data_IF_266593770293
#
_entry.id   IF_266593770293
#
_cell.length_a   1.000
_cell.length_b   1.000
_cell.length_c   1.000
_cell.angle_alpha   90.00
_cell.angle_beta   90.00
_cell.angle_gamma   90.00
#
_symmetry.space_group_name_H-M   'P 1'
#
loop_
_entity.id
_entity.type
_entity.pdbx_description
1 polymer ?
#
# COMPACT_ATOMS: atom_id res chain seq x y z
N UNK A 1 -14.19 8.40 -17.37
CA UNK A 1 -13.52 6.74 -17.19
C UNK A 1 -12.03 6.35 -17.42
N UNK A 2 -11.69 6.67 -18.16
CA UNK A 2 -9.62 6.49 -18.36
C UNK A 2 -8.98 7.00 -16.96
N UNK A 3 -8.82 8.17 -16.83
CA UNK A 3 -7.88 8.57 -15.42
C UNK A 3 -8.44 8.39 -14.86
N UNK A 4 -9.99 8.31 -14.03
CA UNK A 4 -9.89 7.92 -12.68
C UNK A 4 -9.61 6.03 -12.15
N UNK A 5 -9.77 5.65 -13.27
CA UNK A 5 -9.53 3.63 -13.44
C UNK A 5 -8.08 4.13 -13.39
N UNK A 6 -6.73 5.05 -14.43
CA UNK A 6 -5.78 4.90 -13.99
C UNK A 6 -5.45 5.19 -12.60
N UNK A 7 -5.84 6.05 -12.13
CA UNK A 7 -5.39 6.40 -10.73
C UNK A 7 -5.44 5.45 -9.62
N UNK A 8 -6.59 4.98 -10.07
CA UNK A 8 -6.94 3.68 -8.46
C UNK A 8 -5.82 2.35 -8.94
N UNK A 9 -6.43 2.38 -10.01
CA UNK A 9 -4.91 1.53 -10.59
C UNK A 9 -3.38 1.26 -10.03
N UNK A 10 -2.75 2.79 -10.23
CA UNK A 10 -2.04 2.69 -10.11
C UNK A 10 -1.62 2.51 -8.34
N UNK A 11 -2.67 3.99 -7.83
CA UNK A 11 -2.39 4.01 -6.72
C UNK A 11 -2.42 2.34 -5.62
N UNK A 12 -3.54 1.77 -6.06
CA UNK A 12 -4.27 0.13 -5.47
C UNK A 12 -2.73 -0.95 -5.90
N UNK A 13 -2.23 -0.43 -6.76
CA UNK A 13 -0.90 -1.67 -6.81
C UNK A 13 0.36 -1.42 -6.58
N UNK A 14 0.68 0.22 -5.98
CA UNK A 14 1.88 0.53 -4.90
C UNK A 14 1.52 0.48 -3.30
N UNK A 15 -0.05 -0.10 -2.70
CA UNK A 15 0.18 -0.11 -1.57
C UNK A 15 -0.26 -1.60 -1.62
N UNK A 16 -0.71 -2.33 -2.48
CA UNK A 16 -1.42 -3.36 -2.46
C UNK A 16 0.27 -4.61 -2.35
N UNK A 17 1.38 -3.86 -3.74
CA UNK A 17 2.35 -4.77 -3.06
C UNK A 17 3.00 -4.90 -1.83
N UNK A 18 3.13 -4.12 -0.85
CA UNK A 18 3.75 -4.53 0.48
C UNK A 18 2.95 -5.96 1.05
N UNK A 19 1.25 -6.00 0.89
CA UNK A 19 0.78 -7.16 1.38
C UNK A 19 1.07 -8.21 0.54
N UNK A 20 1.60 -8.40 -0.65
CA UNK A 20 1.50 -9.06 -1.81
C UNK A 20 2.87 -9.80 -1.63
N UNK A 21 3.64 -8.57 -1.24
CA UNK A 21 5.61 -9.62 -0.04
C UNK A 21 5.46 -10.54 0.79
N UNK A 22 4.33 -9.72 1.59
CA UNK A 22 4.78 -9.88 2.94
C UNK A 22 4.08 -11.53 3.51
N UNK A 23 2.57 -11.26 2.63
CA UNK A 23 2.27 -12.58 2.16
C UNK A 23 2.97 -13.90 1.66
N UNK A 24 3.61 -13.31 0.88
CA UNK A 24 5.15 -14.62 -0.07
C UNK A 24 5.88 -14.90 0.85
N UNK A 25 6.79 -13.83 1.55
CA UNK A 25 7.19 -14.46 2.86
C UNK A 25 6.84 -15.78 3.45
N UNK A 26 5.53 -15.37 4.12
CA UNK A 26 4.45 -16.02 4.75
C UNK A 26 4.40 -17.31 4.03
N UNK A 27 4.12 -17.44 2.96
CA UNK A 27 3.89 -18.97 2.39
C UNK A 27 5.45 -19.73 2.00
N UNK A 28 6.11 -18.46 1.85
CA UNK A 28 7.70 -19.31 1.79
C UNK A 28 8.44 -20.07 3.21
N UNK A 29 7.43 -19.59 4.12
CA UNK A 29 7.98 -19.91 5.49
C UNK A 29 7.31 -21.23 6.04
N UNK A 30 6.45 -21.59 4.89
CA UNK A 30 5.20 -22.73 5.58
C UNK A 30 3.97 -22.63 5.66
N UNK A 31 3.80 -21.33 5.95
CA UNK A 31 2.12 -20.74 6.40
C UNK A 31 1.28 -20.36 5.19
N UNK A 32 1.14 -20.53 4.38
CA UNK A 32 0.46 -20.31 2.58
C UNK A 32 -0.87 -20.17 3.46
N UNK A 33 -1.64 -21.15 4.13
CA UNK A 33 -3.48 -20.65 4.85
C UNK A 33 -3.14 -19.46 5.74
N UNK A 34 -2.36 -19.71 6.68
CA UNK A 34 -2.43 -18.12 7.60
C UNK A 34 -2.34 -17.30 6.45
N UNK A 35 -1.17 -17.20 5.62
CA UNK A 35 -1.20 -15.83 4.91
C UNK A 35 -2.22 -15.54 3.84
N UNK A 36 -2.67 -16.43 3.53
CA UNK A 36 -4.22 -16.42 2.57
C UNK A 36 -5.18 -16.15 2.92
N UNK A 37 -5.55 -16.61 4.24
CA UNK A 37 -6.67 -16.13 5.12
C UNK A 37 -6.70 -14.77 5.86
N UNK A 38 -5.34 -14.95 6.48
CA UNK A 38 -4.90 -13.25 6.69
C UNK A 38 -5.30 -11.99 5.59
N UNK A 39 -4.72 -12.16 4.22
CA UNK A 39 -5.15 -11.25 3.54
C UNK A 39 -6.05 -11.28 3.07
N UNK A 40 -7.46 -12.16 3.07
CA UNK A 40 -8.47 -12.00 2.64
C UNK A 40 -9.40 -11.25 3.70
N UNK A 41 -9.16 -11.91 5.40
CA UNK A 41 -9.71 -11.19 6.36
C UNK A 41 -9.70 -9.97 6.48
N UNK A 42 -8.28 -9.54 6.46
CA UNK A 42 -8.01 -8.14 6.70
C UNK A 42 -8.52 -7.09 5.71
N UNK A 43 -8.72 -7.46 4.78
CA UNK A 43 -9.15 -6.87 3.49
C UNK A 43 -11.12 -6.65 3.73
N UNK A 44 -11.11 -7.85 3.63
CA UNK A 44 -12.63 -7.90 3.99
C UNK A 44 -13.26 -7.36 5.21
N UNK A 45 -12.41 -7.02 6.64
CA UNK A 45 -12.64 -6.27 7.35
C UNK A 45 -12.83 -5.10 6.92
N UNK A 46 -11.72 -3.87 6.64
CA UNK A 46 -11.24 -2.83 6.22
C UNK A 46 -12.86 -2.76 5.18
N UNK A 47 -12.97 -3.50 3.92
CA UNK A 47 -14.09 -2.92 3.47
C UNK A 47 -15.50 -3.07 3.73
N UNK A 48 -15.34 -3.50 4.79
CA UNK A 48 -17.12 -3.68 5.62
C UNK A 48 -17.05 -2.95 6.22
N UNK A 49 -15.80 -2.57 7.24
CA UNK A 49 -15.91 -1.28 7.87
C UNK A 49 -15.82 -0.13 6.72
N UNK A 50 -15.67 0.05 5.95
CA UNK A 50 -15.99 1.49 4.66
C UNK A 50 -16.98 1.17 4.72
N UNK A 51 -17.88 0.50 4.26
CA UNK A 51 -19.38 0.49 3.97
C UNK A 51 -20.43 0.72 4.81
N UNK A 52 -19.78 0.32 6.13
CA UNK A 52 -20.16 1.11 7.23
C UNK A 52 -20.42 2.30 7.39
N UNK A 53 -19.24 2.89 7.32
CA UNK A 53 -18.57 3.85 7.41
C UNK A 53 -19.30 5.30 6.11
N UNK A 54 -19.32 4.35 5.08
CA UNK A 54 -20.02 4.93 4.06
C UNK A 54 -21.12 5.98 4.32
N UNK A 55 -22.09 6.24 4.82
CA UNK A 55 -23.36 7.15 5.46
C UNK A 55 -22.90 7.70 5.97
N UNK A 56 -21.66 7.96 6.90
CA UNK A 56 -20.62 8.74 7.29
C UNK A 56 -20.07 10.11 6.85
N UNK A 57 -19.85 9.71 5.02
CA UNK A 57 -19.24 10.58 4.62
C UNK A 57 -19.21 11.70 4.48
N UNK A 58 -20.83 12.04 4.67
CA UNK A 58 -21.29 12.93 4.33
C UNK A 58 -20.23 13.92 5.21
N UNK A 59 -20.42 13.80 6.69
CA UNK A 59 -19.61 14.90 7.86
C UNK A 59 -18.24 14.76 7.92
N UNK A 60 -17.18 14.19 6.99
CA UNK A 60 -16.36 14.32 6.08
C UNK A 60 -15.32 15.23 5.33
N UNK A 61 -15.34 16.10 5.59
CA UNK A 61 -15.22 16.70 3.77
C UNK A 61 -13.86 15.94 3.44
N UNK A 62 -14.07 15.71 1.79
CA UNK A 62 -13.27 15.49 0.75
C UNK A 62 -11.73 15.82 1.02
N UNK A 63 -11.73 17.26 1.12
CA UNK A 63 -10.41 18.11 1.59
C UNK A 63 -9.50 17.01 2.66
N UNK A 64 -10.17 16.92 3.43
CA UNK A 64 -9.46 16.07 4.91
C UNK A 64 -9.13 14.45 4.28
N UNK A 65 -9.97 14.25 3.74
CA UNK A 65 -9.50 12.79 3.35
C UNK A 65 -8.05 12.93 1.92
N UNK A 66 -8.00 13.89 1.33
CA UNK A 66 -7.47 13.81 0.43
C UNK A 66 -6.11 14.56 1.44
N UNK A 67 -6.21 15.80 2.02
CA UNK A 67 -4.62 16.21 2.64
C UNK A 67 -4.47 14.88 3.64
N UNK A 68 -5.30 14.28 4.38
CA UNK A 68 -4.39 12.97 5.25
C UNK A 68 -3.64 11.72 3.97
N UNK A 69 -4.17 11.95 3.00
CA UNK A 69 -3.80 10.98 2.55
C UNK A 69 -2.67 11.04 1.50
N UNK A 70 -2.43 12.80 1.06
CA UNK A 70 -1.18 13.33 0.92
C UNK A 70 -0.04 13.19 1.70
N UNK A 71 -0.45 13.83 3.08
CA UNK A 71 0.05 13.60 4.28
C UNK A 71 1.23 12.24 4.11
N UNK A 72 0.26 11.10 3.96
CA UNK A 72 0.25 9.91 4.16
C UNK A 72 1.42 9.84 3.23
N UNK A 73 1.28 9.93 1.86
CA UNK A 73 2.24 9.34 0.41
C UNK A 73 3.27 9.68 0.54
N UNK A 74 3.27 11.19 1.30
CA UNK A 74 4.58 12.13 1.49
C UNK A 74 5.26 11.74 2.50
N UNK A 75 5.07 11.41 3.35
CA UNK A 75 5.48 10.96 4.62
C UNK A 75 6.31 9.59 4.42
N UNK A 76 5.40 8.68 4.26
CA UNK A 76 5.86 7.10 3.92
C UNK A 76 6.51 7.14 3.00
N UNK A 77 6.56 7.80 1.71
CA UNK A 77 7.25 7.37 0.34
C UNK A 77 8.74 8.37 0.63
N UNK A 78 9.33 9.27 1.70
CA UNK A 78 9.78 10.01 1.92
C UNK A 78 11.19 9.11 3.12
N UNK A 79 10.07 8.64 3.95
CA UNK A 79 10.73 7.35 4.93
C UNK A 79 11.41 6.35 4.56
N UNK A 80 10.40 5.41 3.10
CA UNK A 80 11.06 4.28 2.84
C UNK A 80 12.36 4.86 1.81
N UNK A 81 12.28 6.11 1.13
CA UNK A 81 13.53 7.04 -0.07
C UNK A 81 14.88 6.81 1.11
N UNK A 82 14.57 7.67 1.88
CA UNK A 82 15.60 7.81 3.25
C UNK A 82 16.27 6.68 3.73
N UNK A 83 15.41 5.57 4.15
CA UNK A 83 15.52 4.29 4.30
C UNK A 83 16.48 3.62 3.50
N UNK A 84 15.74 3.69 1.93
CA UNK A 84 16.61 2.49 0.97
C UNK A 84 17.90 3.50 0.60
N UNK A 85 18.58 4.95 0.60
CA UNK A 85 19.34 5.68 0.43
C UNK A 85 20.30 5.49 1.84
N UNK A 86 20.51 5.23 2.47
CA UNK A 86 20.87 5.10 3.89
C UNK A 86 21.45 3.72 3.68
N UNK A 87 20.78 2.26 3.47
CA UNK A 87 21.01 1.28 2.76
C UNK A 87 22.06 1.15 2.05
N UNK A 88 21.41 1.61 0.53
CA UNK A 88 22.34 2.08 -0.59
C UNK A 88 24.22 2.21 -0.26
N UNK A 89 23.58 3.37 0.74
CA UNK A 89 25.09 3.86 0.84
C UNK A 89 26.17 3.08 1.75
N UNK A 90 25.28 2.51 2.58
CA UNK A 90 25.92 1.28 3.87
C UNK A 90 26.16 -0.42 3.22
N UNK A 91 26.05 -0.58 1.56
CA UNK A 91 25.88 -1.39 1.00
C UNK A 91 25.80 -3.07 1.66
N UNK A 92 24.05 -2.16 2.38
CA UNK A 92 23.60 -3.56 3.23
C UNK A 92 22.56 -4.86 1.84
N UNK A 93 23.03 -5.39 1.98
CA UNK A 93 21.74 -6.73 1.51
C UNK A 93 20.69 -7.01 1.54
N UNK A 94 19.74 -7.04 0.68
CA UNK A 94 18.19 -6.81 1.12
C UNK A 94 17.71 -7.58 2.24
N UNK A 95 16.95 -7.33 3.36
CA UNK A 95 16.51 -8.03 4.69
C UNK A 95 15.75 -9.61 4.63
N UNK A 96 15.15 -9.01 3.05
CA UNK A 96 13.52 -10.53 3.22
C UNK A 96 14.66 -11.57 1.95
N UNK A 97 16.21 -11.63 1.69
CA UNK A 97 16.71 -12.58 0.84
C UNK A 97 17.80 -13.12 2.40
N UNK A 98 17.91 -12.58 3.45
CA UNK A 98 18.88 -13.02 4.53
C UNK A 98 17.79 -13.53 5.59
N UNK A 99 16.62 -12.83 6.10
CA UNK A 99 15.90 -13.37 6.99
C UNK A 99 13.72 -12.39 6.33
N UNK A 100 13.68 -13.10 5.65
CA UNK A 100 12.34 -12.24 5.60
C UNK A 100 11.07 -12.04 6.48
N UNK A 101 11.09 -13.04 7.52
CA UNK A 101 10.24 -13.42 8.62
C UNK A 101 10.41 -12.35 9.87
N UNK A 102 12.03 -11.63 9.75
CA UNK A 102 12.49 -10.83 10.94
C UNK A 102 12.09 -9.22 11.02
N UNK A 103 11.53 -9.00 10.19
CA UNK A 103 11.07 -8.05 10.20
C UNK A 103 9.57 -7.96 10.95
N UNK A 104 8.46 -8.65 10.87
CA UNK A 104 7.49 -9.69 11.04
C UNK A 104 7.55 -10.20 12.44
N UNK A 105 9.03 -10.21 12.80
CA UNK A 105 9.43 -10.79 14.41
C UNK A 105 8.74 -12.76 14.58
N UNK A 106 8.38 -13.07 13.48
CA UNK A 106 8.26 -14.33 13.28
C UNK A 106 9.87 -15.02 13.68
N UNK A 107 9.77 -15.84 14.25
CA UNK A 107 11.67 -16.43 14.54
C UNK A 107 10.96 -17.79 14.00
N UNK A 108 12.27 -18.71 13.32
CA UNK A 108 11.74 -20.48 13.15
C UNK A 108 11.12 -20.94 14.50
N UNK A 109 11.84 -20.76 15.45
CA UNK A 109 10.99 -21.36 16.76
C UNK A 109 9.62 -21.34 16.65
N UNK A 110 8.98 -20.37 16.40
CA UNK A 110 7.74 -19.68 16.60
C UNK A 110 6.70 -20.40 15.47
N UNK A 111 7.44 -21.50 14.75
CA UNK A 111 6.82 -21.84 13.32
C UNK A 111 5.99 -23.51 13.97
N UNK A 112 5.38 -23.94 14.12
CA UNK A 112 4.81 -25.39 14.19
C UNK A 112 4.29 -25.75 12.96
N UNK A 113 5.40 -26.72 12.55
CA UNK A 113 4.47 -26.55 10.46
C UNK A 113 3.28 -27.57 10.48
N UNK A 114 2.79 -28.22 11.02
CA UNK A 114 1.61 -28.31 10.99
C UNK A 114 0.12 -27.97 11.24
N UNK A 115 0.49 -27.08 12.47
CA UNK A 115 -0.60 -26.71 13.03
C UNK A 115 -1.22 -25.24 12.73
N UNK A 116 -2.26 -24.06 12.45
CA UNK A 116 -2.51 -22.92 11.96
C UNK A 116 -1.97 -22.60 13.13
N UNK A 117 -1.13 -21.07 12.62
CA UNK A 117 -0.61 -20.41 13.85
C UNK A 117 -1.47 -19.14 13.95
N UNK A 118 -1.99 -18.46 14.80
CA UNK A 118 -2.57 -17.88 15.21
C UNK A 118 -2.04 -16.65 15.23
N UNK A 119 -0.68 -16.48 15.41
CA UNK A 119 0.13 -15.53 15.41
C UNK A 119 0.78 -14.85 14.24
N UNK A 120 0.80 -16.00 13.37
CA UNK A 120 1.33 -15.34 11.77
C UNK A 120 -0.16 -15.03 11.47
N UNK A 121 -0.63 -15.52 11.39
CA UNK A 121 -2.68 -14.68 10.78
C UNK A 121 -2.53 -13.35 11.44
N UNK A 122 -2.05 -13.42 12.80
CA UNK A 122 -2.80 -12.01 13.35
C UNK A 122 -1.66 -10.72 12.32
N UNK A 123 -0.51 -11.56 12.75
CA UNK A 123 0.58 -10.39 12.16
C UNK A 123 -0.06 -9.91 10.45
N UNK A 124 -0.15 -10.56 9.77
CA UNK A 124 -0.21 -10.78 8.44
C UNK A 124 -2.05 -9.90 8.54
N UNK A 125 -2.64 -10.48 9.34
CA UNK A 125 -3.77 -9.23 8.83
C UNK A 125 -3.87 -8.17 9.60
N UNK A 126 -2.85 -7.70 10.58
CA UNK A 126 -2.40 -6.65 11.04
C UNK A 126 -1.54 -5.65 9.77
N UNK A 127 -1.07 -6.23 9.30
CA UNK A 127 -0.51 -5.86 7.55
C UNK A 127 -1.70 -5.86 6.36
N UNK A 128 -2.28 -6.72 6.32
CA UNK A 128 -3.21 -6.75 5.06
C UNK A 128 -3.92 -5.57 5.33
N UNK A 129 -4.63 -5.33 7.11
CA UNK A 129 -5.48 -4.51 6.92
C UNK A 129 -4.83 -2.43 7.23
N UNK A 130 -3.77 -2.36 7.36
CA UNK A 130 -2.87 -1.72 7.09
C UNK A 130 -2.90 -0.78 5.44
N UNK A 131 -2.81 -2.27 4.99
CA UNK A 131 -2.60 -1.56 3.39
C UNK A 131 -4.00 -1.44 2.93
N UNK A 132 -5.22 -2.35 2.64
CA UNK A 132 -6.33 -1.90 2.63
C UNK A 132 -6.96 -0.80 3.09
N UNK A 133 -6.17 -0.24 4.36
CA UNK A 133 -6.79 1.19 4.65
C UNK A 133 -6.41 1.88 3.74
N UNK A 134 -5.07 1.92 3.55
CA UNK A 134 -4.12 2.86 2.57
C UNK A 134 -4.62 3.29 1.30
N UNK A 135 -4.97 2.02 0.51
CA UNK A 135 -5.97 1.55 -1.05
C UNK A 135 -7.27 2.10 -0.82
N UNK A 136 -8.40 2.25 0.68
CA UNK A 136 -9.26 3.14 0.54
C UNK A 136 -8.98 4.94 0.58
N UNK A 137 -7.96 5.29 1.58
CA UNK A 137 -7.82 6.22 1.06
C UNK A 137 -7.31 7.06 0.23
N UNK A 138 -6.56 6.48 -0.77
CA UNK A 138 -6.27 6.82 -2.58
C UNK A 138 -7.82 6.25 -3.20
N UNK A 139 -8.32 5.42 -3.22
CA UNK A 139 -9.76 5.02 -4.18
C UNK A 139 -10.95 5.90 -3.67
N UNK A 140 -11.11 6.11 -2.69
CA UNK A 140 -12.05 6.75 -2.41
C UNK A 140 -12.19 8.39 -2.38
N UNK A 141 -11.16 9.28 -2.17
CA UNK A 141 -10.83 10.72 -3.00
C UNK A 141 -10.96 10.71 -4.51
N UNK A 142 -10.47 9.69 -5.04
CA UNK A 142 -10.15 9.87 -7.05
C UNK A 142 -11.89 9.51 -7.16
N UNK A 143 -13.00 8.26 -6.31
CA UNK A 143 -14.26 8.01 -6.56
C UNK A 143 -15.03 9.30 -6.26
N UNK A 144 -14.76 10.11 -5.26
CA UNK A 144 -16.04 10.89 -4.80
C UNK A 144 -15.39 12.55 -5.84
N UNK A 145 -14.33 12.77 -6.44
CA UNK A 145 -14.17 13.73 -7.09
C UNK A 145 -14.38 13.37 -8.60
N UNK A 146 -14.32 12.47 -9.31
CA UNK A 146 -14.99 12.18 -10.30
C UNK A 146 -16.11 11.38 -10.35
N UNK A 147 -16.66 11.28 -9.68
CA UNK A 147 -18.13 10.71 -9.77
C UNK A 147 -18.38 9.42 -10.65
N UNK A 148 -16.98 8.95 -10.69
CA UNK A 148 -17.22 7.58 -11.67
C UNK A 148 -16.75 6.02 -10.80
N UNK A 149 -17.35 5.84 -9.72
CA UNK A 149 -17.14 4.33 -9.50
C UNK A 149 -17.01 3.61 -9.91
N UNK A 150 -17.65 2.92 -11.06
CA UNK A 150 -17.02 1.81 -11.53
C UNK A 150 -15.58 1.80 -12.46
N UNK A 151 -15.37 3.16 -12.84
CA UNK A 151 -14.08 3.16 -13.23
C UNK A 151 -12.76 3.03 -12.54
N UNK A 152 -13.51 3.64 -11.17
CA UNK A 152 -12.54 3.66 -9.68
C UNK A 152 -12.40 2.28 -9.81
N UNK A 153 -13.68 1.44 -9.29
CA UNK A 153 -13.06 0.03 -8.27
C UNK A 153 -12.58 -0.75 -9.58
N UNK A 154 -13.42 -0.76 -11.43
CA UNK A 154 -12.01 -1.36 -12.20
C UNK A 154 -10.78 -1.11 -11.93
N UNK A 155 -10.16 0.34 -11.74
CA UNK A 155 -8.55 0.25 -11.58
C UNK A 155 -8.04 -0.21 -10.56
N UNK A 156 -9.19 -0.48 -9.27
CA UNK A 156 -8.51 -0.76 -7.80
C UNK A 156 -8.64 -2.32 -7.84
N UNK A 157 -9.08 -3.02 -8.55
CA UNK A 157 -9.03 -4.43 -9.26
C UNK A 157 -8.38 -4.99 -9.91
N UNK A 158 -8.17 -3.94 -10.93
CA UNK A 158 -7.27 -4.38 -11.87
C UNK A 158 -5.08 -4.56 -11.25
N UNK A 159 -5.57 -3.33 -10.58
CA UNK A 159 -3.95 -3.25 -9.70
C UNK A 159 -4.05 -4.29 -8.63
N UNK A 160 -4.89 -5.18 -8.26
CA UNK A 160 -4.42 -6.35 -7.35
C UNK A 160 -4.44 -7.28 -8.14
N UNK A 161 -5.29 -7.29 -9.18
CA UNK A 161 -4.46 -8.86 -10.29
C UNK A 161 -3.49 -8.44 -10.61
N UNK A 162 -2.84 -7.31 -11.18
CA UNK A 162 -1.56 -7.17 -12.15
C UNK A 162 -0.58 -7.26 -11.02
N UNK A 163 -0.49 -6.77 -9.89
CA UNK A 163 0.54 -6.98 -8.61
C UNK A 163 0.60 -8.51 -8.07
N UNK A 164 -0.46 -9.39 -7.93
CA UNK A 164 -0.62 -10.35 -7.66
C UNK A 164 -0.15 -11.79 -8.49
N UNK A 165 -0.83 -11.12 -9.93
CA UNK A 165 0.13 -11.88 -11.22
C UNK A 165 1.38 -11.86 -11.38
N UNK A 166 1.83 -10.66 -11.48
CA UNK A 166 3.74 -10.13 -11.10
C UNK A 166 4.32 -10.80 -9.84
N UNK A 167 3.59 -10.94 -9.17
CA UNK A 167 4.18 -11.69 -7.85
C UNK A 167 4.25 -13.16 -7.92
N UNK A 168 3.62 -13.95 -8.55
CA UNK A 168 3.44 -15.30 -9.00
C UNK A 168 4.59 -15.62 -10.23
N UNK A 169 4.36 -14.88 -11.08
CA UNK A 169 4.98 -14.59 -12.30
C UNK A 169 6.66 -14.84 -12.05
N UNK A 170 6.80 -13.55 -11.66
CA UNK A 170 7.95 -12.98 -11.18
C UNK A 170 9.02 -13.53 -10.00
N UNK A 171 8.42 -14.52 -9.12
CA UNK A 171 8.31 -15.14 -7.97
C UNK A 171 10.40 -15.73 -8.16
N UNK A 172 10.63 -16.21 -9.35
CA UNK A 172 12.88 -16.79 -9.82
C UNK A 172 13.20 -15.38 -9.87
N UNK A 173 13.08 -14.52 -10.38
CA UNK A 173 13.55 -13.15 -10.50
C UNK A 173 13.58 -12.15 -9.66
N UNK A 174 12.54 -12.25 -8.94
CA UNK A 174 12.68 -11.74 -7.47
C UNK A 174 13.19 -11.31 -6.71
N UNK A 175 14.39 -12.71 -6.91
CA UNK A 175 15.77 -12.96 -5.94
C UNK A 175 16.96 -12.23 -6.30
N UNK A 176 16.67 -11.60 -7.88
CA UNK A 176 17.80 -10.76 -8.64
C UNK A 176 17.80 -9.28 -8.33
N UNK A 177 16.63 -8.97 -8.04
CA UNK A 177 16.37 -7.59 -8.03
C UNK A 177 16.44 -7.15 -6.84
N UNK A 178 16.97 -5.69 -6.49
CA UNK A 178 17.89 -5.24 -5.60
C UNK A 178 17.12 -3.95 -5.26
N UNK A 179 15.91 -4.93 -4.07
CA UNK A 179 14.94 -4.31 -2.96
C UNK A 179 15.58 -2.80 -2.69
N UNK A 180 17.03 -2.64 -2.47
CA UNK A 180 16.87 -1.23 -2.32
C UNK A 180 17.00 0.10 -3.18
N UNK A 181 17.21 -0.29 -4.78
CA UNK A 181 16.90 0.76 -5.55
C UNK A 181 15.48 0.43 -5.89
N UNK A 182 14.68 -0.70 -5.84
CA UNK A 182 13.25 -0.59 -6.17
C UNK A 182 12.45 0.04 -5.12
N UNK A 183 12.76 0.01 -3.68
CA UNK A 183 12.14 0.56 -2.41
C UNK A 183 12.69 2.36 -2.44
N UNK A 184 13.68 2.70 -2.68
CA UNK A 184 14.58 3.79 -3.51
C UNK A 184 13.61 4.66 -3.94
N UNK A 185 13.00 4.44 -5.79
CA UNK A 185 11.95 4.50 -6.51
C UNK A 185 11.12 4.87 -6.27
N UNK A 186 10.22 3.50 -5.81
CA UNK A 186 9.05 3.48 -5.49
C UNK A 186 8.93 4.99 -3.93
N UNK A 187 9.64 4.65 -3.17
CA UNK A 187 9.32 6.17 -2.31
C UNK A 187 9.73 6.98 -2.74
N UNK A 188 10.17 7.43 -3.46
CA UNK A 188 10.95 8.69 -4.49
C UNK A 188 9.12 9.14 -5.71
N UNK A 189 8.39 7.99 -5.93
CA UNK A 189 7.48 8.48 -6.70
C UNK A 189 5.83 8.70 -5.61
N UNK A 190 6.55 7.57 -4.54
CA UNK A 190 5.16 7.74 -3.73
C UNK A 190 4.75 9.49 -3.53
N UNK A 191 6.49 9.81 -2.50
CA UNK A 191 6.95 11.40 -2.29
C UNK A 191 6.26 12.39 -3.18
N UNK A 192 6.25 11.97 -4.70
CA UNK A 192 6.26 12.91 -5.50
C UNK A 192 4.69 13.03 -5.57
N UNK A 193 3.78 12.43 -5.76
CA UNK A 193 2.57 11.85 -5.94
C UNK A 193 2.15 12.59 -4.54
N UNK A 194 2.39 12.56 -3.24
CA UNK A 194 1.83 13.08 -1.90
C UNK A 194 1.98 14.75 -2.11
N UNK A 195 3.35 14.66 -2.71
CA UNK A 195 3.78 16.30 -3.05
C UNK A 195 2.59 16.94 -3.75
N UNK A 196 2.43 16.36 -4.69
CA UNK A 196 1.58 16.64 -6.22
C UNK A 196 0.62 16.80 -5.33
N UNK A 197 -0.72 16.18 -4.76
CA UNK A 197 -1.52 16.56 -3.96
C UNK A 197 -1.53 17.23 -3.24
N UNK A 198 -0.97 17.93 -2.50
CA UNK A 198 -0.47 19.06 -1.68
C UNK A 198 -0.33 20.32 -2.13
N UNK A 199 0.28 20.19 -3.51
CA UNK A 199 0.10 21.43 -3.92
C UNK A 199 -1.29 21.85 -4.70
N UNK A 200 -1.76 20.88 -5.54
CA UNK A 200 -3.26 20.63 -5.68
C UNK A 200 -3.75 21.80 -4.36
N UNK A 201 -3.96 20.70 -3.61
CA UNK A 201 -4.81 21.09 -2.14
C UNK A 201 -4.76 22.89 -2.24
N UNK A 202 -3.41 23.13 -1.60
CA UNK A 202 -2.98 24.91 -1.69
C UNK A 202 -3.02 25.49 -2.79
N UNK A 203 -3.20 24.87 -3.80
CA UNK A 203 -3.40 26.01 -4.82
C UNK A 203 -5.35 26.17 -5.26
N UNK A 204 -5.98 25.04 -4.62
CA UNK A 204 -7.72 25.47 -4.30
C UNK A 204 -8.17 25.67 -3.08
N UNK A 205 -7.10 25.68 -2.18
CA UNK A 205 -7.70 26.40 -0.67
C UNK A 205 -7.43 28.09 -1.29
N UNK A 206 -6.86 28.40 -2.05
CA UNK A 206 -6.84 30.13 -2.34
C UNK A 206 -5.40 30.79 -1.39
N UNK A 207 -4.60 30.05 -2.09
CA UNK A 207 -3.55 31.20 -2.19
C UNK A 207 -3.41 32.07 -3.14
N UNK A 208 -4.81 32.96 -3.08
CA UNK A 208 -4.70 34.46 -4.13
C UNK A 208 -4.07 35.24 -2.98
N UNK A 209 -2.91 34.71 -2.20
CA UNK A 209 -2.35 36.44 -2.15
C UNK A 209 -2.21 37.37 -3.17
N UNK A 210 -3.11 38.50 -2.62
CA UNK A 210 -2.62 39.79 -3.85
C UNK A 210 -1.81 39.80 -4.37
N UNK A 211 -1.90 40.11 -5.98
CA UNK A 211 -1.11 40.65 -7.19
C UNK A 211 -0.67 41.61 -6.47
N UNK A 212 0.30 42.11 -5.80
CA UNK A 212 0.93 43.10 -5.47
C UNK A 212 1.08 44.42 -7.28
N UNK A 213 0.33 44.26 -8.24
CA UNK A 213 0.40 44.73 -9.07
C UNK A 213 -1.27 44.99 -10.07
#
# INVERSE_FOLDING_TARGET
>A
MFQPFIAALTGTSVEFFETVVIAYAIIRAGHPREAVFAVIFGHLLVFIAAFFLLPAHTAISVDWLRLIAALLLTTMGLYWAFKSAKRQMLNQRPRWVSNPLGKVGITPESLIPLAFSPFVFLVMTKSAVIEATEILLVVFPVAAISGDWPAVLGGAFTGIAIVTLLALLLHKRLQSIPEVKLKLVIGLLLAGIGISWLLEIYSSTGFQLASPF
#
